data_IF_397235248812
#
_entry.id   IF_397235248812
#
_cell.length_a   1.000
_cell.length_b   1.000
_cell.length_c   1.000
_cell.angle_alpha   90.00
_cell.angle_beta   90.00
_cell.angle_gamma   90.00
#
_symmetry.space_group_name_H-M   'P 1'
#
loop_
_entity.id
_entity.type
_entity.pdbx_description
1 polymer ?
#
# COMPACT_ATOMS: atom_id res chain seq x y z
N UNK A 1 68.17 16.89 122.75
CA UNK A 1 67.42 14.99 122.35
C UNK A 1 67.19 15.15 120.51
N UNK A 2 68.35 15.08 119.65
CA UNK A 2 68.45 13.57 119.53
C UNK A 2 67.74 12.74 118.84
N UNK A 3 67.54 12.70 117.57
CA UNK A 3 67.89 11.49 116.89
C UNK A 3 67.66 11.37 115.22
N UNK A 4 68.95 11.32 114.50
CA UNK A 4 69.28 11.53 113.46
C UNK A 4 68.79 9.99 112.16
N UNK A 5 69.56 9.60 111.20
CA UNK A 5 69.86 8.40 110.52
C UNK A 5 69.09 8.21 109.73
N UNK A 6 69.30 8.34 108.41
CA UNK A 6 70.03 7.26 107.73
C UNK A 6 69.47 6.05 107.10
N UNK A 7 68.98 6.24 105.57
CA UNK A 7 70.14 5.15 104.63
C UNK A 7 69.94 4.14 104.66
N UNK A 8 68.90 3.50 103.48
CA UNK A 8 69.56 3.20 102.03
C UNK A 8 68.41 2.15 101.45
N UNK A 9 68.88 2.12 100.12
CA UNK A 9 68.32 0.85 99.30
C UNK A 9 67.25 1.42 98.07
N UNK A 10 67.52 1.84 97.17
CA UNK A 10 67.34 1.38 95.61
C UNK A 10 66.91 -0.22 95.67
N UNK A 11 65.36 -0.44 95.39
CA UNK A 11 64.72 -1.20 94.19
C UNK A 11 64.00 -1.00 93.61
N UNK A 12 64.30 -1.59 92.41
CA UNK A 12 63.42 -1.24 90.64
C UNK A 12 62.25 -1.85 91.33
N UNK A 13 60.87 -1.12 90.61
CA UNK A 13 59.47 -1.84 90.84
C UNK A 13 59.42 -2.82 90.13
N UNK A 14 58.90 -3.80 91.02
CA UNK A 14 58.47 -5.38 90.93
C UNK A 14 57.25 -4.66 89.68
N UNK A 15 57.71 -5.40 88.53
CA UNK A 15 56.78 -5.93 87.61
C UNK A 15 55.81 -6.68 88.14
N UNK A 16 54.75 -6.38 88.50
CA UNK A 16 53.58 -7.34 88.59
C UNK A 16 52.50 -6.94 87.33
N UNK A 17 52.66 -7.25 86.23
CA UNK A 17 51.20 -7.18 85.20
C UNK A 17 50.96 -8.39 85.50
N UNK A 18 49.75 -8.65 86.39
CA UNK A 18 48.63 -9.41 86.58
C UNK A 18 48.13 -9.26 85.33
N UNK A 19 48.50 -10.78 84.16
CA UNK A 19 47.36 -10.85 83.28
C UNK A 19 45.98 -11.74 83.51
N UNK A 20 45.72 -10.77 83.77
CA UNK A 20 44.26 -11.41 84.71
C UNK A 20 44.04 -11.80 82.37
N UNK A 21 43.30 -13.18 82.46
CA UNK A 21 43.10 -13.61 81.44
C UNK A 21 41.90 -13.09 80.54
N UNK A 22 41.89 -12.44 79.88
CA UNK A 22 40.81 -11.12 78.92
C UNK A 22 39.54 -12.41 78.87
N UNK A 23 38.86 -12.15 79.35
CA UNK A 23 37.26 -13.36 79.03
C UNK A 23 36.90 -12.92 77.85
N UNK A 24 37.49 -12.89 76.63
CA UNK A 24 37.01 -13.01 75.35
C UNK A 24 36.08 -14.00 75.69
N UNK A 25 34.85 -14.32 75.67
CA UNK A 25 34.35 -15.36 75.15
C UNK A 25 33.24 -14.28 74.39
N UNK A 26 33.81 -14.49 72.67
CA UNK A 26 33.49 -13.47 71.55
C UNK A 26 32.20 -14.48 71.13
N UNK A 27 32.18 -15.76 71.32
CA UNK A 27 30.92 -16.64 70.51
C UNK A 27 29.90 -16.26 70.91
N UNK A 28 29.27 -15.35 71.89
CA UNK A 28 28.33 -14.99 72.07
C UNK A 28 27.65 -14.01 70.98
N UNK A 29 28.79 -12.64 70.86
CA UNK A 29 28.45 -11.76 69.45
C UNK A 29 28.66 -12.32 68.41
N UNK A 30 29.45 -12.87 68.14
CA UNK A 30 29.46 -13.88 66.79
C UNK A 30 28.34 -14.63 66.57
N UNK A 31 27.50 -15.40 67.28
CA UNK A 31 26.28 -15.79 67.06
C UNK A 31 25.30 -15.03 66.78
N UNK A 32 25.42 -13.82 67.61
CA UNK A 32 24.51 -12.91 67.40
C UNK A 32 24.52 -12.19 66.04
N UNK A 33 25.77 -11.55 65.80
CA UNK A 33 26.21 -11.49 64.20
C UNK A 33 25.59 -12.02 63.05
N UNK A 34 25.95 -13.13 63.14
CA UNK A 34 25.52 -14.13 62.12
C UNK A 34 24.00 -14.65 62.00
N UNK A 35 23.14 -14.46 63.36
CA UNK A 35 21.47 -13.91 63.64
C UNK A 35 21.20 -12.93 62.34
N UNK A 36 21.85 -11.84 62.70
CA UNK A 36 21.11 -10.42 61.90
C UNK A 36 21.67 -10.53 60.30
N UNK A 37 22.66 -11.21 60.12
CA UNK A 37 23.19 -11.40 58.67
C UNK A 37 22.07 -12.39 58.00
N UNK A 38 21.61 -13.66 58.50
CA UNK A 38 20.97 -14.47 58.08
C UNK A 38 19.42 -13.95 58.37
N UNK A 39 18.92 -13.41 59.41
CA UNK A 39 17.51 -12.45 59.16
C UNK A 39 17.95 -11.38 57.55
N UNK A 40 18.60 -10.75 57.88
CA UNK A 40 18.91 -9.43 56.74
C UNK A 40 18.65 -10.32 55.56
N UNK A 41 19.78 -11.17 55.10
CA UNK A 41 19.81 -11.69 54.11
C UNK A 41 18.59 -12.71 53.35
N UNK A 42 18.28 -13.17 54.35
CA UNK A 42 16.91 -14.23 54.19
C UNK A 42 15.48 -13.18 53.93
N UNK A 43 15.36 -12.36 54.60
CA UNK A 43 14.49 -11.43 54.51
C UNK A 43 14.20 -10.43 53.06
N UNK A 44 15.71 -10.29 52.51
CA UNK A 44 15.92 -9.46 51.65
C UNK A 44 15.65 -10.54 50.12
N UNK A 45 15.64 -12.12 50.42
CA UNK A 45 15.40 -12.88 49.67
C UNK A 45 14.26 -13.23 49.59
N UNK A 46 13.93 -13.84 50.62
CA UNK A 46 12.11 -13.72 50.50
C UNK A 46 11.68 -12.64 49.79
N UNK A 47 12.06 -11.31 50.46
CA UNK A 47 11.16 -10.25 49.72
C UNK A 47 11.29 -10.31 47.92
N UNK A 48 12.21 -9.95 47.63
CA UNK A 48 13.09 -10.52 45.91
C UNK A 48 11.98 -11.12 45.51
N UNK A 49 11.66 -12.54 45.92
CA UNK A 49 11.19 -13.63 45.58
C UNK A 49 9.44 -13.41 45.54
N UNK A 50 9.67 -12.75 45.79
CA UNK A 50 7.63 -11.96 46.32
C UNK A 50 7.70 -10.51 45.23
N UNK A 51 8.65 -10.19 45.18
CA UNK A 51 8.45 -8.96 44.07
C UNK A 51 7.64 -9.20 42.48
N UNK A 52 7.00 -8.97 42.47
CA UNK A 52 6.36 -8.99 40.74
C UNK A 52 7.47 -7.80 40.17
N UNK A 53 8.34 -9.06 39.27
CA UNK A 53 9.48 -7.66 38.09
C UNK A 53 8.74 -7.72 36.89
N UNK A 54 7.56 -8.00 36.86
CA UNK A 54 6.30 -7.99 35.66
C UNK A 54 6.37 -6.52 35.71
N UNK A 55 8.03 -5.86 34.89
CA UNK A 55 7.82 -4.45 34.11
C UNK A 55 7.34 -4.73 32.66
N UNK A 56 6.72 -5.17 32.21
CA UNK A 56 6.26 -4.41 30.66
C UNK A 56 6.01 -3.49 30.16
N UNK A 57 7.35 -3.36 29.72
CA UNK A 57 7.54 -2.48 28.65
C UNK A 57 6.53 -1.34 28.49
N UNK A 58 5.31 -0.15 28.28
CA UNK A 58 4.73 -0.57 27.48
C UNK A 58 5.44 0.02 25.91
N UNK A 59 5.40 -0.57 24.82
CA UNK A 59 5.57 -0.18 23.84
C UNK A 59 4.11 0.19 22.85
N UNK A 60 4.61 1.68 22.37
CA UNK A 60 3.70 2.34 21.64
C UNK A 60 3.41 1.84 20.15
N UNK A 61 3.12 0.38 19.66
CA UNK A 61 3.09 -0.58 19.01
C UNK A 61 1.64 0.36 17.50
N UNK A 62 2.17 1.20 16.93
CA UNK A 62 1.04 1.56 16.24
C UNK A 62 0.68 0.76 14.64
N UNK A 63 -0.42 0.06 14.93
CA UNK A 63 -0.33 -1.32 13.69
C UNK A 63 -0.98 0.12 12.51
N UNK A 64 0.12 0.19 11.51
CA UNK A 64 -0.44 0.73 9.96
C UNK A 64 -0.72 0.16 9.49
N UNK A 65 -1.53 -0.12 8.75
CA UNK A 65 -2.18 -1.19 7.50
C UNK A 65 -1.26 -0.25 6.95
N UNK A 66 -0.46 -0.69 5.70
CA UNK A 66 0.49 -0.22 4.52
C UNK A 66 -0.70 0.00 3.30
N UNK A 67 -1.61 0.45 3.51
CA UNK A 67 -2.56 1.01 2.30
C UNK A 67 -1.74 1.91 1.16
N UNK A 68 -1.36 0.92 0.19
CA UNK A 68 -1.02 1.50 -0.98
C UNK A 68 -2.53 2.47 -1.42
N UNK A 69 -2.36 3.53 -1.62
CA UNK A 69 -3.92 4.39 -1.59
C UNK A 69 -2.94 4.85 -2.96
N UNK A 70 -4.04 4.00 -4.31
CA UNK A 70 -3.95 4.19 -5.47
C UNK A 70 -5.06 5.20 -5.71
N UNK A 71 -4.58 6.48 -6.05
CA UNK A 71 -5.63 7.22 -6.91
C UNK A 71 -6.01 6.92 -7.73
N UNK A 72 -7.24 6.66 -8.04
CA UNK A 72 -8.06 6.06 -9.52
C UNK A 72 -8.54 7.33 -9.92
N UNK A 73 -7.91 7.80 -11.03
CA UNK A 73 -8.19 9.18 -11.76
C UNK A 73 -8.46 8.91 -13.25
N UNK A 74 -9.98 9.19 -13.56
CA UNK A 74 -10.50 8.74 -15.04
C UNK A 74 -9.81 10.23 -15.82
N UNK A 75 -8.59 9.31 -17.17
CA UNK A 75 -7.85 9.82 -17.96
C UNK A 75 -8.87 10.86 -18.79
N UNK A 76 -10.06 10.02 -19.53
CA UNK A 76 -10.97 11.03 -19.99
C UNK A 76 -12.23 11.68 -19.17
N UNK A 77 -11.76 12.92 -18.71
CA UNK A 77 -12.71 13.69 -18.01
C UNK A 77 -14.17 13.79 -18.35
N UNK A 78 -15.00 12.84 -18.07
CA UNK A 78 -16.38 13.11 -18.01
C UNK A 78 -17.69 12.82 -16.61
N UNK A 79 -18.89 12.68 -17.35
CA UNK A 79 -19.81 12.96 -16.24
C UNK A 79 -20.09 11.48 -15.47
N UNK A 80 -19.81 11.36 -14.30
CA UNK A 80 -19.95 10.17 -13.57
C UNK A 80 -21.88 9.88 -13.61
N UNK A 81 -22.17 8.86 -14.08
CA UNK A 81 -23.60 8.81 -14.29
C UNK A 81 -23.87 7.44 -12.87
N UNK A 82 -23.48 6.95 -12.67
CA UNK A 82 -23.25 6.11 -10.71
C UNK A 82 -21.95 5.83 -10.29
N UNK A 83 -21.44 5.92 -9.04
CA UNK A 83 -20.94 5.44 -7.86
C UNK A 83 -21.33 3.94 -7.77
N UNK A 84 -21.07 3.06 -7.93
CA UNK A 84 -21.61 1.22 -8.27
C UNK A 84 -20.92 0.99 -6.59
N UNK A 85 -19.90 1.54 -5.51
CA UNK A 85 -19.29 1.55 -4.09
C UNK A 85 -19.33 1.96 -3.08
N UNK A 86 -19.88 1.94 -1.91
CA UNK A 86 -19.58 2.62 -0.67
C UNK A 86 -18.43 2.63 -0.14
N UNK A 87 -17.94 3.30 0.86
CA UNK A 87 -16.53 3.56 1.55
C UNK A 87 -16.81 2.26 2.47
N UNK A 88 -15.28 1.82 2.34
CA UNK A 88 -15.47 0.46 3.29
C UNK A 88 -15.45 -0.87 2.23
N UNK A 89 -16.44 -0.57 1.63
CA UNK A 89 -16.62 -1.98 0.36
C UNK A 89 -15.11 -2.79 -0.33
N UNK A 90 -15.19 -3.86 0.30
CA UNK A 90 -14.56 -4.93 -0.46
C UNK A 90 -14.25 -4.90 -2.14
N UNK A 91 -13.30 -4.45 -2.66
CA UNK A 91 -13.41 -4.53 -4.12
C UNK A 91 -12.02 -5.43 -4.67
N UNK A 92 -12.13 -6.08 -6.17
CA UNK A 92 -10.97 -7.15 -6.14
C UNK A 92 -10.70 -6.28 -7.95
N UNK A 93 -9.85 -6.41 -8.16
CA UNK A 93 -8.80 -6.43 -9.02
C UNK A 93 -9.84 -6.51 -10.52
N UNK A 94 -10.52 -5.59 -11.58
CA UNK A 94 -11.66 -5.60 -12.45
C UNK A 94 -13.31 -5.46 -12.45
N UNK A 95 -12.85 -5.03 -10.90
CA UNK A 95 -14.62 -5.00 -10.32
C UNK A 95 -14.84 -3.03 -11.06
N UNK A 96 -16.21 -3.00 -11.70
CA UNK A 96 -16.43 -1.46 -12.01
C UNK A 96 -17.17 -0.78 -10.86
N UNK A 97 -15.90 0.03 -10.81
CA UNK A 97 -15.94 0.74 -9.34
C UNK A 97 -17.35 2.34 -9.70
N UNK A 98 -17.12 2.52 -11.07
CA UNK A 98 -17.58 3.70 -11.41
C UNK A 98 -18.25 4.12 -12.48
N UNK A 99 -19.31 3.81 -13.18
CA UNK A 99 -19.95 4.23 -14.39
C UNK A 99 -20.01 5.44 -15.06
N UNK A 100 -19.35 6.12 -16.29
CA UNK A 100 -19.42 7.17 -16.78
C UNK A 100 -20.47 7.15 -17.45
N UNK A 101 -21.23 8.46 -17.76
CA UNK A 101 -21.57 8.97 -19.08
C UNK A 101 -20.96 8.39 -20.56
N UNK A 102 -21.77 7.33 -20.81
CA UNK A 102 -21.59 6.97 -22.70
C UNK A 102 -22.51 7.73 -23.37
N UNK A 103 -23.02 8.59 -23.28
CA UNK A 103 -23.83 8.98 -24.09
C UNK A 103 -22.99 10.00 -25.65
N UNK A 104 -21.96 10.84 -25.48
CA UNK A 104 -21.22 11.21 -26.02
C UNK A 104 -20.33 10.80 -26.35
N UNK A 105 -19.63 9.23 -25.98
CA UNK A 105 -18.91 9.15 -26.61
C UNK A 105 -19.33 7.96 -27.19
N UNK A 106 -20.95 7.67 -26.91
CA UNK A 106 -21.09 6.60 -28.24
C UNK A 106 -21.83 7.01 -29.41
N UNK A 107 -22.52 8.30 -29.05
CA UNK A 107 -22.73 9.18 -30.35
C UNK A 107 -21.45 9.71 -31.02
N UNK A 108 -20.42 9.79 -30.63
CA UNK A 108 -19.21 10.33 -31.31
C UNK A 108 -18.92 8.75 -31.78
N UNK A 109 -18.94 8.23 -31.50
CA UNK A 109 -18.47 6.46 -32.28
C UNK A 109 -19.38 6.06 -33.36
N UNK A 110 -20.84 6.21 -33.02
CA UNK A 110 -21.45 6.43 -34.16
C UNK A 110 -21.75 7.03 -35.44
N UNK A 111 -21.02 8.25 -35.08
CA UNK A 111 -21.24 9.19 -36.44
C UNK A 111 -19.83 8.66 -37.02
N UNK A 112 -18.68 8.63 -36.19
CA UNK A 112 -17.42 8.31 -36.75
C UNK A 112 -17.34 6.86 -37.55
N UNK A 113 -17.97 5.96 -37.23
CA UNK A 113 -18.63 4.53 -37.72
C UNK A 113 -19.52 4.87 -39.05
N UNK A 114 -20.42 5.91 -38.87
CA UNK A 114 -21.62 6.34 -40.05
C UNK A 114 -20.34 7.12 -41.23
N UNK A 115 -19.53 7.56 -41.06
CA UNK A 115 -18.37 9.14 -41.51
C UNK A 115 -17.21 7.45 -42.33
N UNK A 116 -16.64 6.58 -41.59
CA UNK A 116 -16.02 5.45 -42.21
C UNK A 116 -17.08 5.01 -43.06
N UNK A 117 -18.15 4.32 -43.35
CA UNK A 117 -18.87 3.30 -44.36
C UNK A 117 -18.98 4.40 -45.34
N UNK A 118 -19.23 5.84 -45.54
CA UNK A 118 -18.97 6.77 -46.25
C UNK A 118 -17.99 6.74 -47.05
N UNK A 119 -16.90 6.85 -46.65
CA UNK A 119 -15.70 6.97 -47.06
C UNK A 119 -15.00 5.46 -47.63
N UNK A 120 -15.52 4.34 -47.45
CA UNK A 120 -15.64 3.15 -47.75
C UNK A 120 -16.47 2.81 -48.89
N UNK A 121 -17.39 3.38 -49.06
CA UNK A 121 -18.32 3.47 -50.24
C UNK A 121 -17.68 3.91 -51.42
N UNK A 122 -17.21 5.20 -51.07
CA UNK A 122 -16.79 6.07 -52.39
C UNK A 122 -15.36 5.21 -52.70
N UNK A 123 -14.63 5.23 -51.67
CA UNK A 123 -13.25 4.47 -52.18
C UNK A 123 -13.78 2.73 -53.17
N UNK A 124 -14.26 2.51 -52.86
CA UNK A 124 -15.21 1.31 -53.63
C UNK A 124 -15.53 1.79 -55.02
N UNK A 125 -16.14 2.92 -55.09
CA UNK A 125 -16.57 3.27 -56.92
C UNK A 125 -15.37 3.93 -57.05
N UNK A 126 -14.47 4.59 -56.14
CA UNK A 126 -13.48 5.38 -57.21
C UNK A 126 -12.43 4.39 -57.84
N UNK A 127 -11.92 3.04 -56.74
CA UNK A 127 -11.63 2.01 -57.46
C UNK A 127 -12.46 0.94 -58.50
N UNK A 128 -13.62 1.06 -58.67
CA UNK A 128 -14.42 0.97 -59.72
C UNK A 128 -14.17 1.75 -60.79
N UNK A 129 -14.10 2.84 -60.90
CA UNK A 129 -14.40 3.81 -61.75
C UNK A 129 -12.68 3.91 -62.65
N UNK A 130 -11.36 3.91 -61.34
CA UNK A 130 -10.08 3.72 -61.57
C UNK A 130 -9.56 2.20 -62.68
N UNK A 131 -9.99 1.55 -62.33
CA UNK A 131 -10.06 0.10 -63.23
C UNK A 131 -10.93 -0.28 -63.96
N UNK A 132 -11.36 0.54 -64.13
CA UNK A 132 -12.79 0.32 -65.46
C UNK A 132 -13.62 -0.98 -65.19
N UNK A 133 -14.14 -1.08 -64.37
CA UNK A 133 -14.79 -1.87 -63.70
C UNK A 133 -16.18 -2.12 -63.91
N UNK A 134 -17.22 -2.90 -64.19
CA UNK A 134 -18.61 -2.91 -64.85
C UNK A 134 -19.18 -3.20 -63.82
N UNK A 135 -18.96 -2.82 -62.20
CA UNK A 135 -19.69 -2.73 -61.20
C UNK A 135 -18.78 -2.23 -59.58
N UNK A 136 -19.75 -1.92 -59.06
CA UNK A 136 -19.18 -1.54 -57.92
C UNK A 136 -18.75 -2.90 -57.14
N UNK A 137 -17.68 -3.28 -56.66
CA UNK A 137 -17.37 -4.51 -55.25
C UNK A 137 -17.50 -3.44 -54.41
N UNK A 138 -18.43 -3.77 -53.18
CA UNK A 138 -18.18 -3.32 -52.20
C UNK A 138 -17.55 -4.23 -51.25
N UNK A 139 -16.60 -3.85 -50.21
CA UNK A 139 -16.13 -4.54 -49.00
C UNK A 139 -17.05 -5.02 -47.97
N UNK A 140 -17.41 -6.64 -47.26
CA UNK A 140 -17.65 -7.15 -46.60
C UNK A 140 -17.78 -6.08 -45.27
N UNK A 141 -17.56 -5.65 -44.90
CA UNK A 141 -17.55 -4.37 -43.83
C UNK A 141 -19.31 -3.46 -44.11
N UNK A 142 -19.15 -3.45 -45.54
CA UNK A 142 -20.35 -2.31 -46.07
C UNK A 142 -21.35 -3.53 -46.17
N UNK A 143 -21.30 -4.66 -46.56
CA UNK A 143 -22.40 -5.58 -46.77
C UNK A 143 -23.64 -5.71 -45.43
N UNK A 144 -22.57 -6.20 -44.66
CA UNK A 144 -22.73 -6.36 -42.72
C UNK A 144 -23.35 -5.12 -42.74
N UNK A 145 -23.39 -3.73 -42.79
CA UNK A 145 -23.29 -2.39 -42.64
C UNK A 145 -24.88 -1.77 -43.36
N UNK A 146 -24.65 -2.50 -44.47
CA UNK A 146 -25.89 -2.50 -45.42
C UNK A 146 -27.45 -2.51 -44.53
N UNK A 147 -27.29 -3.55 -43.70
CA UNK A 147 -28.68 -3.36 -42.71
C UNK A 147 -28.99 -2.35 -41.96
N UNK A 148 -28.60 -1.06 -41.94
CA UNK A 148 -28.83 -0.18 -42.03
C UNK A 148 -29.47 0.85 -42.86
N UNK A 149 -30.60 0.64 -43.20
CA UNK A 149 -31.45 1.35 -43.88
C UNK A 149 -30.87 2.79 -44.18
N UNK A 150 -30.03 3.59 -43.41
CA UNK A 150 -29.24 4.80 -44.25
C UNK A 150 -27.74 4.45 -44.82
N UNK A 151 -27.16 3.06 -44.46
CA UNK A 151 -26.11 3.37 -45.13
C UNK A 151 -26.64 2.75 -46.64
N UNK A 152 -27.53 1.50 -46.43
CA UNK A 152 -27.79 0.84 -47.59
C UNK A 152 -28.45 1.84 -48.71
N UNK A 153 -28.98 2.92 -48.40
CA UNK A 153 -29.53 4.18 -49.43
C UNK A 153 -28.82 4.71 -49.83
N UNK A 154 -27.08 4.89 -48.72
CA UNK A 154 -25.99 5.92 -49.49
C UNK A 154 -25.18 4.83 -50.57
N UNK A 155 -25.02 2.85 -50.27
CA UNK A 155 -24.73 2.57 -51.49
C UNK A 155 -25.05 2.30 -52.95
N UNK A 156 -26.86 2.67 -52.22
CA UNK A 156 -27.29 2.76 -53.60
C UNK A 156 -27.05 4.06 -54.55
N UNK A 157 -27.17 5.14 -53.78
CA UNK A 157 -26.58 6.35 -54.59
C UNK A 157 -25.27 6.33 -54.70
N UNK A 158 -24.64 5.54 -54.32
CA UNK A 158 -23.05 4.69 -55.21
C UNK A 158 -22.97 4.08 -56.18
N UNK A 159 -23.70 3.48 -56.36
CA UNK A 159 -24.04 2.45 -57.79
C UNK A 159 -24.98 3.68 -59.04
N UNK A 160 -26.13 4.47 -58.24
CA UNK A 160 -26.61 5.53 -59.36
C UNK A 160 -25.57 6.51 -59.89
N UNK A 161 -24.75 6.93 -58.70
CA UNK A 161 -23.63 7.87 -59.36
C UNK A 161 -22.42 7.00 -60.16
N UNK A 162 -22.31 6.09 -59.79
CA UNK A 162 -21.09 4.76 -60.84
C UNK A 162 -21.77 5.12 -62.14
N UNK A 163 -22.92 4.00 -62.73
CA UNK A 163 -23.73 3.90 -63.53
C UNK A 163 -24.08 5.06 -64.38
N UNK A 164 -24.50 6.39 -64.03
CA UNK A 164 -24.56 7.77 -64.64
C UNK A 164 -23.23 8.08 -65.42
N UNK A 165 -21.98 8.36 -64.42
CA UNK A 165 -20.75 8.76 -65.22
C UNK A 165 -19.65 7.89 -66.12
N UNK A 166 -19.82 6.56 -66.19
CA UNK A 166 -19.89 5.40 -66.89
C UNK A 166 -21.01 5.24 -68.19
N UNK A 167 -22.21 5.92 -68.17
CA UNK A 167 -22.72 5.84 -69.21
C UNK A 167 -22.40 7.45 -69.82
N UNK A 168 -22.46 8.87 -69.10
CA UNK A 168 -21.81 9.65 -69.89
C UNK A 168 -20.53 9.84 -71.13
N UNK A 169 -19.83 8.68 -70.10
CA UNK A 169 -18.08 8.47 -70.58
C UNK A 169 -18.51 7.28 -72.02
N UNK A 170 -18.80 6.39 -72.06
CA UNK A 170 -19.23 5.72 -73.25
C UNK A 170 -20.05 6.30 -74.24
N UNK A 171 -21.61 7.25 -74.03
CA UNK A 171 -21.57 8.58 -74.73
C UNK A 171 -20.58 9.14 -75.46
N UNK A 172 -19.61 10.17 -74.80
CA UNK A 172 -18.86 10.83 -75.61
C UNK A 172 -17.49 9.88 -76.23
N UNK A 173 -17.22 8.34 -75.59
CA UNK A 173 -16.43 7.60 -76.24
C UNK A 173 -17.10 7.08 -77.90
N UNK A 174 -18.90 6.80 -77.86
CA UNK A 174 -19.36 6.44 -78.74
C UNK A 174 -19.39 7.87 -80.28
N UNK A 175 -19.01 8.87 -79.92
CA UNK A 175 -19.70 10.11 -80.60
C UNK A 175 -18.40 10.56 -81.17
N UNK A 176 -16.82 9.65 -80.89
CA UNK A 176 -15.66 10.28 -82.02
C UNK A 176 -15.52 8.61 -82.93
#
# INVERSE_FOLDING_TARGET
MTTPVNAQHNELPANNANYTALKTNITFYTRLGWMIVLLGFGGFILWACWAPLDKGVPLNGKVSVATNKKAVQSQDGGTVEAILIKEGSVVKAGDVLIRMNNIQAKANAETNRVQYFIAKATEARLIAERDDFTAITFPDVLTEAARNPRIASYLKTQEDVFSSRRSTLKSELSAI
#
